data_IF_953701623643
#
_entry.id   IF_953701623643
#
_cell.length_a   1.000
_cell.length_b   1.000
_cell.length_c   1.000
_cell.angle_alpha   90.00
_cell.angle_beta   90.00
_cell.angle_gamma   90.00
#
_symmetry.space_group_name_H-M   'P 1'
#
loop_
_entity.id
_entity.type
_entity.pdbx_description
1 polymer ?
2 water ?
#
# COMPACT_ATOMS: atom_id res chain seq x y z
N UNK A 5 -14.99 -7.19 -26.63
CA UNK A 5 -14.68 -7.00 -28.04
C UNK A 5 -13.37 -6.22 -28.20
N UNK A 6 -13.00 -5.90 -29.43
CA UNK A 6 -11.71 -5.25 -29.62
C UNK A 6 -11.71 -3.86 -29.00
N UNK A 7 -12.81 -3.12 -29.16
CA UNK A 7 -12.86 -1.74 -28.66
C UNK A 7 -12.68 -1.71 -27.15
N UNK A 8 -13.44 -2.53 -26.43
CA UNK A 8 -13.35 -2.53 -24.98
C UNK A 8 -12.03 -3.11 -24.51
N UNK A 9 -11.53 -4.17 -25.17
CA UNK A 9 -10.23 -4.73 -24.78
C UNK A 9 -9.11 -3.73 -24.99
N UNK A 10 -9.13 -3.00 -26.11
CA UNK A 10 -8.09 -2.03 -26.38
C UNK A 10 -8.11 -0.90 -25.36
N UNK A 11 -9.31 -0.39 -25.04
CA UNK A 11 -9.47 0.65 -24.03
C UNK A 11 -9.03 0.12 -22.69
N UNK A 12 -9.48 -1.09 -22.36
CA UNK A 12 -9.09 -1.72 -21.08
C UNK A 12 -7.58 -1.74 -20.92
N UNK A 13 -6.86 -2.32 -21.89
CA UNK A 13 -5.43 -2.45 -21.76
C UNK A 13 -4.73 -1.09 -21.79
N UNK A 14 -5.15 -0.18 -22.66
CA UNK A 14 -4.53 1.13 -22.68
C UNK A 14 -4.84 1.91 -21.41
N UNK A 15 -6.07 1.83 -20.92
CA UNK A 15 -6.44 2.60 -19.75
C UNK A 15 -5.61 2.17 -18.53
N UNK A 16 -5.38 0.87 -18.40
CA UNK A 16 -4.53 0.41 -17.29
C UNK A 16 -3.20 1.14 -17.31
N UNK A 17 -2.54 1.19 -18.47
CA UNK A 17 -1.22 1.80 -18.54
C UNK A 17 -1.28 3.31 -18.33
N UNK A 18 -2.27 3.99 -18.88
CA UNK A 18 -2.40 5.43 -18.67
C UNK A 18 -2.63 5.73 -17.19
N UNK A 19 -3.64 5.08 -16.60
CA UNK A 19 -3.91 5.27 -15.18
C UNK A 19 -2.68 4.92 -14.31
N UNK A 20 -1.97 3.84 -14.66
CA UNK A 20 -0.82 3.45 -13.85
C UNK A 20 0.33 4.44 -13.99
N UNK A 21 0.48 5.05 -15.16
CA UNK A 21 1.57 5.97 -15.41
C UNK A 21 1.30 7.35 -14.80
N UNK A 22 0.10 7.88 -15.05
CA UNK A 22 -0.21 9.27 -14.75
C UNK A 22 -1.12 9.46 -13.56
N UNK A 23 -1.69 8.39 -13.00
CA UNK A 23 -2.68 8.53 -11.96
C UNK A 23 -4.01 8.97 -12.53
N UNK A 24 -5.04 8.97 -11.68
CA UNK A 24 -6.39 9.24 -12.16
C UNK A 24 -6.53 10.65 -12.73
N UNK A 25 -6.18 11.66 -11.93
CA UNK A 25 -6.43 13.04 -12.35
C UNK A 25 -5.65 13.40 -13.61
N UNK A 26 -4.43 12.89 -13.74
CA UNK A 26 -3.60 13.17 -14.89
C UNK A 26 -3.94 12.39 -16.13
N UNK A 27 -4.74 11.33 -16.02
CA UNK A 27 -5.19 10.58 -17.17
C UNK A 27 -6.36 11.29 -17.82
N UNK A 28 -6.52 11.07 -19.13
CA UNK A 28 -7.60 11.68 -19.89
C UNK A 28 -8.18 10.68 -20.87
N UNK A 29 -9.47 10.88 -21.21
CA UNK A 29 -10.07 10.15 -22.31
C UNK A 29 -9.23 10.33 -23.58
N UNK A 30 -8.78 11.56 -23.84
CA UNK A 30 -7.99 11.85 -25.04
C UNK A 30 -6.79 10.92 -25.15
N UNK A 31 -6.05 10.76 -24.04
CA UNK A 31 -4.86 9.93 -24.06
C UNK A 31 -5.22 8.45 -24.17
N UNK A 32 -6.29 8.01 -23.48
CA UNK A 32 -6.69 6.60 -23.54
C UNK A 32 -7.11 6.22 -24.95
N UNK A 33 -7.86 7.10 -25.63
CA UNK A 33 -8.27 6.81 -27.01
C UNK A 33 -7.04 6.67 -27.91
N UNK A 34 -6.10 7.61 -27.77
CA UNK A 34 -4.89 7.59 -28.59
C UNK A 34 -4.11 6.31 -28.34
N UNK A 35 -3.89 5.99 -27.06
CA UNK A 35 -3.08 4.81 -26.73
C UNK A 35 -3.79 3.52 -27.12
N UNK A 36 -5.12 3.51 -27.04
CA UNK A 36 -5.89 2.33 -27.43
C UNK A 36 -6.01 2.15 -28.93
N UNK A 37 -5.68 3.16 -29.73
CA UNK A 37 -5.95 3.09 -31.17
C UNK A 37 -7.44 2.86 -31.41
N UNK A 38 -8.27 3.59 -30.68
CA UNK A 38 -9.72 3.55 -30.80
C UNK A 38 -10.20 4.95 -31.16
N UNK A 39 -10.98 5.06 -32.23
CA UNK A 39 -11.52 6.36 -32.59
C UNK A 39 -12.29 6.96 -31.42
N UNK A 40 -12.08 8.27 -31.16
CA UNK A 40 -12.66 8.86 -29.95
C UNK A 40 -14.17 8.78 -29.96
N UNK A 41 -14.80 8.95 -31.12
CA UNK A 41 -16.25 8.82 -31.19
C UNK A 41 -16.73 7.44 -30.79
N UNK A 42 -15.98 6.40 -31.15
CA UNK A 42 -16.32 5.04 -30.77
C UNK A 42 -16.06 4.81 -29.29
N UNK A 43 -14.99 5.40 -28.75
CA UNK A 43 -14.78 5.36 -27.30
C UNK A 43 -15.99 5.93 -26.58
N UNK A 44 -16.42 7.14 -26.97
CA UNK A 44 -17.51 7.78 -26.26
C UNK A 44 -18.83 7.07 -26.48
N UNK A 45 -18.96 6.30 -27.58
CA UNK A 45 -20.15 5.47 -27.74
C UNK A 45 -20.23 4.40 -26.65
N UNK A 46 -19.08 3.99 -26.13
CA UNK A 46 -18.99 2.92 -25.14
C UNK A 46 -18.88 3.42 -23.71
N UNK A 47 -18.23 4.56 -23.50
CA UNK A 47 -17.95 5.11 -22.17
C UNK A 47 -18.16 6.61 -22.20
N UNK A 48 -18.96 7.13 -21.27
CA UNK A 48 -19.29 8.56 -21.27
C UNK A 48 -18.18 9.44 -20.74
N UNK A 49 -17.23 8.89 -19.97
CA UNK A 49 -16.30 9.71 -19.21
C UNK A 49 -15.11 8.86 -18.77
N UNK A 50 -14.07 9.54 -18.32
CA UNK A 50 -12.92 8.88 -17.71
C UNK A 50 -13.34 8.02 -16.52
N UNK A 51 -14.27 8.52 -15.70
CA UNK A 51 -14.70 7.76 -14.53
C UNK A 51 -15.37 6.46 -14.94
N UNK A 52 -16.16 6.49 -16.02
CA UNK A 52 -16.77 5.26 -16.49
C UNK A 52 -15.71 4.28 -16.96
N UNK A 53 -14.66 4.76 -17.63
CA UNK A 53 -13.61 3.86 -18.07
C UNK A 53 -12.92 3.24 -16.86
N UNK A 54 -12.56 4.08 -15.88
CA UNK A 54 -11.91 3.59 -14.67
C UNK A 54 -12.70 2.48 -14.00
N UNK A 55 -14.01 2.70 -13.77
CA UNK A 55 -14.81 1.73 -13.04
C UNK A 55 -14.94 0.42 -13.80
N UNK A 56 -15.11 0.51 -15.12
CA UNK A 56 -15.13 -0.67 -15.98
C UNK A 56 -13.82 -1.46 -15.85
N UNK A 57 -12.68 -0.76 -15.90
CA UNK A 57 -11.38 -1.43 -15.78
C UNK A 57 -11.26 -2.12 -14.43
N UNK A 58 -11.63 -1.42 -13.34
CA UNK A 58 -11.56 -2.04 -12.02
C UNK A 58 -12.42 -3.29 -11.97
N UNK A 59 -13.65 -3.19 -12.45
CA UNK A 59 -14.58 -4.32 -12.36
C UNK A 59 -14.08 -5.51 -13.18
N UNK A 60 -13.72 -5.26 -14.44
CA UNK A 60 -13.19 -6.34 -15.27
C UNK A 60 -11.91 -6.92 -14.69
N UNK A 61 -10.99 -6.05 -14.26
CA UNK A 61 -9.69 -6.52 -13.81
C UNK A 61 -9.75 -7.34 -12.54
N UNK A 62 -10.72 -7.06 -11.67
CA UNK A 62 -10.80 -7.83 -10.44
C UNK A 62 -11.50 -9.17 -10.63
N UNK A 63 -12.08 -9.43 -11.82
CA UNK A 63 -12.77 -10.69 -12.05
C UNK A 63 -11.86 -11.89 -11.82
N UNK A 64 -10.64 -11.84 -12.38
CA UNK A 64 -9.73 -12.98 -12.25
C UNK A 64 -9.30 -13.14 -10.79
N UNK A 65 -9.25 -12.06 -10.02
CA UNK A 65 -8.91 -12.17 -8.60
C UNK A 65 -9.98 -12.95 -7.84
N UNK A 66 -11.24 -12.56 -8.03
CA UNK A 66 -12.35 -13.30 -7.42
C UNK A 66 -12.41 -14.74 -7.90
N UNK A 67 -12.18 -14.94 -9.20
CA UNK A 67 -12.25 -16.29 -9.77
C UNK A 67 -11.21 -17.21 -9.14
N UNK A 68 -9.96 -16.74 -9.09
CA UNK A 68 -8.88 -17.57 -8.56
C UNK A 68 -9.00 -17.77 -7.05
N UNK A 69 -9.49 -16.76 -6.32
CA UNK A 69 -9.71 -16.95 -4.90
C UNK A 69 -10.85 -17.94 -4.64
N UNK A 70 -11.95 -17.79 -5.40
CA UNK A 70 -13.07 -18.73 -5.27
C UNK A 70 -12.63 -20.15 -5.57
N UNK A 71 -11.75 -20.34 -6.56
CA UNK A 71 -11.25 -21.69 -6.85
C UNK A 71 -10.50 -22.26 -5.66
N UNK A 72 -9.67 -21.45 -5.00
CA UNK A 72 -8.96 -21.91 -3.80
C UNK A 72 -9.94 -22.26 -2.69
N UNK A 73 -10.93 -21.38 -2.47
CA UNK A 73 -11.97 -21.65 -1.47
C UNK A 73 -12.69 -22.97 -1.75
N UNK A 74 -12.86 -23.32 -3.03
CA UNK A 74 -13.63 -24.50 -3.41
C UNK A 74 -12.85 -25.80 -3.25
N UNK A 75 -11.53 -25.73 -3.11
CA UNK A 75 -10.73 -26.94 -2.93
C UNK A 75 -11.12 -27.68 -1.66
N UNK A 76 -10.85 -28.99 -1.65
CA UNK A 76 -11.06 -29.77 -0.43
C UNK A 76 -9.85 -29.72 0.51
N UNK A 77 -8.76 -29.06 0.10
CA UNK A 77 -7.55 -28.93 0.91
C UNK A 77 -7.84 -28.39 2.29
N UNK A 78 -7.01 -28.78 3.26
CA UNK A 78 -7.05 -28.17 4.57
C UNK A 78 -6.85 -26.67 4.43
N UNK A 79 -7.48 -25.88 5.31
CA UNK A 79 -7.35 -24.42 5.21
C UNK A 79 -5.91 -23.93 5.22
N UNK A 80 -5.03 -24.55 6.03
CA UNK A 80 -3.64 -24.11 6.07
C UNK A 80 -2.99 -24.30 4.71
N UNK A 81 -3.40 -25.34 3.97
CA UNK A 81 -2.88 -25.54 2.62
C UNK A 81 -3.52 -24.55 1.65
N UNK A 82 -4.77 -24.17 1.88
CA UNK A 82 -5.39 -23.13 1.08
C UNK A 82 -4.66 -21.80 1.25
N UNK A 83 -4.19 -21.49 2.47
CA UNK A 83 -3.46 -20.25 2.67
C UNK A 83 -2.14 -20.26 1.92
N UNK A 84 -1.43 -21.39 1.94
CA UNK A 84 -0.20 -21.48 1.16
C UNK A 84 -0.48 -21.26 -0.33
N UNK A 85 -1.57 -21.82 -0.84
CA UNK A 85 -1.93 -21.63 -2.25
C UNK A 85 -2.39 -20.20 -2.51
N UNK A 86 -3.00 -19.55 -1.51
CA UNK A 86 -3.40 -18.15 -1.65
C UNK A 86 -2.20 -17.24 -1.88
N UNK A 87 -1.13 -17.42 -1.08
CA UNK A 87 0.04 -16.57 -1.22
C UNK A 87 0.67 -16.73 -2.59
N UNK A 88 0.76 -17.96 -3.07
CA UNK A 88 1.34 -18.23 -4.38
C UNK A 88 0.49 -17.60 -5.48
N UNK A 90 -1.65 -15.08 -5.31
CA UNK A 90 -1.73 -13.62 -5.28
C UNK A 90 -0.46 -12.98 -5.83
N UNK A 91 0.70 -13.52 -5.46
CA UNK A 91 1.95 -12.93 -5.93
C UNK A 91 2.16 -13.19 -7.41
N UNK A 92 1.75 -14.38 -7.89
CA UNK A 92 1.81 -14.63 -9.33
C UNK A 92 0.87 -13.68 -10.07
N UNK A 93 -0.35 -13.49 -9.55
CA UNK A 93 -1.29 -12.58 -10.20
C UNK A 93 -0.78 -11.15 -10.17
N UNK A 94 -0.24 -10.73 -9.01
CA UNK A 94 0.37 -9.40 -8.91
C UNK A 94 1.47 -9.22 -9.93
N UNK A 95 2.37 -10.20 -10.04
CA UNK A 95 3.50 -10.08 -10.94
C UNK A 95 3.06 -10.03 -12.40
N UNK A 96 1.97 -10.72 -12.73
CA UNK A 96 1.46 -10.72 -14.09
C UNK A 96 0.64 -9.49 -14.43
N UNK A 97 0.31 -8.65 -13.46
CA UNK A 97 -0.62 -7.54 -13.65
C UNK A 97 -0.16 -6.33 -12.85
N UNK A 98 1.12 -5.98 -12.98
CA UNK A 98 1.68 -4.98 -12.09
C UNK A 98 1.08 -3.60 -12.36
N UNK A 99 0.89 -3.26 -13.64
CA UNK A 99 0.31 -1.95 -13.95
C UNK A 99 -1.09 -1.82 -13.34
N UNK A 100 -1.92 -2.85 -13.52
CA UNK A 100 -3.27 -2.84 -12.95
C UNK A 100 -3.23 -2.63 -11.45
N UNK A 101 -2.34 -3.34 -10.75
CA UNK A 101 -2.31 -3.25 -9.29
C UNK A 101 -1.86 -1.86 -8.82
N UNK A 102 -0.92 -1.24 -9.54
CA UNK A 102 -0.52 0.13 -9.23
C UNK A 102 -1.68 1.11 -9.42
N UNK A 104 -4.82 0.42 -9.10
CA UNK A 104 -5.66 0.22 -7.92
C UNK A 104 -5.07 0.92 -6.71
N UNK A 106 -3.07 3.34 -6.43
CA UNK A 106 -3.04 4.80 -6.48
C UNK A 106 -4.37 5.42 -6.07
N UNK A 107 -5.47 4.66 -6.12
CA UNK A 107 -6.79 5.22 -5.89
C UNK A 107 -7.45 4.73 -4.61
N UNK A 108 -6.73 4.00 -3.76
CA UNK A 108 -7.39 3.39 -2.60
C UNK A 108 -7.56 4.33 -1.41
N UNK A 109 -7.03 5.54 -1.45
CA UNK A 109 -6.77 6.29 -0.23
C UNK A 109 -7.57 7.56 -0.07
N UNK A 110 -8.35 7.98 -1.07
CA UNK A 110 -9.07 9.23 -1.02
C UNK A 110 -10.54 9.03 -0.74
N UNK A 111 -11.31 10.11 -0.89
CA UNK A 111 -12.70 10.13 -0.45
C UNK A 111 -13.69 10.36 -1.60
N UNK A 112 -13.25 10.33 -2.85
CA UNK A 112 -14.22 10.36 -3.94
C UNK A 112 -15.10 9.12 -3.87
N UNK A 113 -16.35 9.27 -4.31
CA UNK A 113 -17.25 8.12 -4.38
C UNK A 113 -16.63 6.97 -5.17
N UNK A 114 -15.91 7.30 -6.24
CA UNK A 114 -15.18 6.31 -7.02
C UNK A 114 -14.25 5.48 -6.14
N UNK A 115 -13.66 6.10 -5.13
CA UNK A 115 -12.69 5.39 -4.30
C UNK A 115 -13.35 4.60 -3.18
N UNK A 116 -14.45 5.11 -2.63
CA UNK A 116 -15.28 4.27 -1.75
C UNK A 116 -15.70 3.00 -2.47
N UNK A 117 -16.16 3.13 -3.72
CA UNK A 117 -16.61 1.98 -4.49
C UNK A 117 -15.47 1.01 -4.77
N UNK A 118 -14.29 1.54 -5.12
CA UNK A 118 -13.11 0.72 -5.30
C UNK A 118 -12.79 -0.06 -4.03
N UNK A 119 -12.78 0.62 -2.89
CA UNK A 119 -12.49 -0.06 -1.63
C UNK A 119 -13.54 -1.13 -1.32
N UNK A 120 -14.80 -0.87 -1.65
CA UNK A 120 -15.82 -1.90 -1.46
C UNK A 120 -15.54 -3.13 -2.31
N UNK A 121 -14.98 -2.93 -3.51
CA UNK A 121 -14.63 -4.08 -4.35
C UNK A 121 -13.46 -4.86 -3.77
N UNK A 122 -12.46 -4.16 -3.25
CA UNK A 122 -11.34 -4.83 -2.60
C UNK A 122 -11.80 -5.56 -1.35
N UNK A 123 -12.72 -4.95 -0.60
CA UNK A 123 -13.26 -5.58 0.60
C UNK A 123 -13.94 -6.90 0.28
N UNK A 124 -14.74 -6.92 -0.81
CA UNK A 124 -15.31 -8.17 -1.29
C UNK A 124 -14.24 -9.24 -1.49
N UNK A 125 -13.12 -8.89 -2.11
CA UNK A 125 -12.03 -9.84 -2.26
C UNK A 125 -11.48 -10.26 -0.89
N UNK A 126 -11.23 -9.30 0.00
CA UNK A 126 -10.63 -9.61 1.29
C UNK A 126 -11.55 -10.51 2.13
N UNK A 127 -12.87 -10.41 1.92
CA UNK A 127 -13.78 -11.28 2.66
C UNK A 127 -13.56 -12.76 2.33
N UNK A 128 -13.11 -13.06 1.11
CA UNK A 128 -12.75 -14.44 0.80
C UNK A 128 -11.58 -14.92 1.63
N UNK A 129 -10.57 -14.06 1.82
CA UNK A 129 -9.45 -14.39 2.71
C UNK A 129 -9.96 -14.62 4.13
N UNK A 130 -10.87 -13.76 4.60
CA UNK A 130 -11.42 -13.94 5.93
C UNK A 130 -12.11 -15.31 6.06
N UNK A 131 -12.80 -15.74 5.01
CA UNK A 131 -13.49 -17.02 5.08
C UNK A 131 -12.50 -18.18 5.25
N UNK A 132 -11.37 -18.16 4.54
CA UNK A 132 -10.38 -19.21 4.71
C UNK A 132 -9.80 -19.17 6.12
N UNK A 133 -9.52 -17.96 6.63
CA UNK A 133 -8.95 -17.84 7.97
C UNK A 133 -9.92 -18.37 9.01
N UNK A 134 -11.21 -18.08 8.87
CA UNK A 134 -12.19 -18.57 9.84
C UNK A 134 -12.19 -20.09 9.89
N UNK A 135 -12.17 -20.73 8.74
CA UNK A 135 -12.09 -22.19 8.70
C UNK A 135 -10.78 -22.68 9.32
N UNK A 136 -9.67 -21.99 9.03
CA UNK A 136 -8.37 -22.38 9.58
C UNK A 136 -8.37 -22.29 11.09
N UNK A 137 -9.00 -21.25 11.64
CA UNK A 137 -9.05 -21.10 13.09
C UNK A 137 -9.91 -22.21 13.70
N UNK A 138 -11.06 -22.50 13.10
CA UNK A 138 -11.91 -23.55 13.66
C UNK A 138 -11.20 -24.90 13.62
N UNK A 139 -10.34 -25.13 12.64
CA UNK A 139 -9.60 -26.39 12.56
C UNK A 139 -8.29 -26.36 13.34
N UNK A 140 -8.06 -25.29 14.11
CA UNK A 140 -6.87 -25.11 14.94
C UNK A 140 -5.59 -25.20 14.14
N UNK A 141 -5.62 -24.68 12.91
CA UNK A 141 -4.41 -24.58 12.10
C UNK A 141 -3.83 -23.18 12.09
N UNK A 142 -4.60 -22.20 12.54
CA UNK A 142 -4.17 -20.82 12.67
C UNK A 142 -4.58 -20.33 14.05
N UNK A 143 -3.75 -19.49 14.67
CA UNK A 143 -4.04 -18.98 16.00
C UNK A 143 -5.33 -18.15 16.00
N UNK A 144 -6.03 -18.18 17.14
CA UNK A 144 -7.18 -17.30 17.30
C UNK A 144 -6.71 -15.85 17.31
N UNK A 145 -7.35 -15.01 16.52
CA UNK A 145 -6.89 -13.63 16.38
C UNK A 145 -7.99 -12.84 15.71
N UNK A 146 -7.75 -11.54 15.58
CA UNK A 146 -8.63 -10.66 14.84
C UNK A 146 -8.55 -11.02 13.36
N UNK A 147 -9.61 -11.65 12.84
CA UNK A 147 -9.60 -12.21 11.50
C UNK A 147 -9.55 -11.11 10.44
N UNK A 148 -10.39 -10.09 10.59
CA UNK A 148 -10.40 -9.00 9.62
C UNK A 148 -9.06 -8.28 9.59
N UNK A 149 -8.49 -8.00 10.76
CA UNK A 149 -7.17 -7.39 10.80
C UNK A 149 -6.14 -8.26 10.08
N UNK A 150 -6.16 -9.56 10.36
CA UNK A 150 -5.21 -10.47 9.70
C UNK A 150 -5.43 -10.50 8.19
N UNK A 151 -6.70 -10.65 7.77
CA UNK A 151 -6.97 -10.73 6.33
C UNK A 151 -6.49 -9.48 5.61
N UNK A 152 -6.63 -8.31 6.24
CA UNK A 152 -6.12 -7.11 5.58
C UNK A 152 -4.60 -7.11 5.54
N UNK A 153 -3.95 -7.69 6.55
CA UNK A 153 -2.50 -7.84 6.53
C UNK A 153 -2.06 -8.78 5.41
N UNK A 154 -2.84 -9.84 5.15
CA UNK A 154 -2.48 -10.76 4.09
C UNK A 154 -2.63 -10.12 2.73
N UNK A 155 -3.72 -9.34 2.53
CA UNK A 155 -3.82 -8.55 1.31
C UNK A 155 -2.71 -7.50 1.24
N UNK A 156 -2.42 -6.85 2.37
CA UNK A 156 -1.42 -5.81 2.42
C UNK A 156 -0.01 -6.28 2.08
N UNK A 157 0.29 -7.57 2.22
CA UNK A 157 1.55 -8.10 1.72
C UNK A 157 1.73 -7.81 0.22
N UNK A 158 0.62 -7.74 -0.54
CA UNK A 158 0.73 -7.37 -1.94
C UNK A 158 1.21 -5.95 -2.10
N UNK A 159 0.75 -5.06 -1.21
CA UNK A 159 1.05 -3.65 -1.37
C UNK A 159 2.51 -3.38 -1.05
N UNK A 160 2.99 -3.87 0.10
CA UNK A 160 4.39 -3.64 0.44
C UNK A 160 5.33 -4.36 -0.51
N UNK A 161 4.93 -5.52 -1.03
CA UNK A 161 5.77 -6.20 -2.01
C UNK A 161 5.78 -5.46 -3.34
N UNK A 162 4.64 -4.88 -3.74
CA UNK A 162 4.63 -4.03 -4.94
C UNK A 162 5.62 -2.89 -4.81
N UNK A 163 5.73 -2.31 -3.61
CA UNK A 163 6.71 -1.24 -3.42
C UNK A 163 8.13 -1.79 -3.48
N UNK A 164 8.34 -2.95 -2.88
CA UNK A 164 9.63 -3.64 -2.97
C UNK A 164 9.99 -3.96 -4.42
N UNK A 165 9.00 -4.35 -5.24
CA UNK A 165 9.28 -4.69 -6.63
C UNK A 165 9.77 -3.47 -7.41
N UNK A 166 9.39 -2.27 -7.00
CA UNK A 166 9.84 -1.05 -7.66
C UNK A 166 11.27 -0.65 -7.30
N UNK A 167 11.93 -1.39 -6.40
CA UNK A 167 13.32 -1.09 -6.03
C UNK A 167 14.20 -1.05 -7.27
N UNK A 168 15.00 0.00 -7.39
CA UNK A 168 15.87 0.13 -8.55
C UNK A 168 17.22 -0.54 -8.36
N UNK A 169 17.52 -1.06 -7.16
CA UNK A 169 18.82 -1.61 -6.84
C UNK A 169 18.85 -3.14 -6.83
N UNK A 170 17.74 -3.79 -7.18
CA UNK A 170 17.71 -5.24 -7.20
C UNK A 170 16.70 -5.68 -8.25
N UNK A 171 16.75 -6.96 -8.59
CA UNK A 171 15.79 -7.58 -9.49
C UNK A 171 14.85 -8.48 -8.70
N UNK A 172 13.56 -8.35 -9.01
CA UNK A 172 12.49 -9.05 -8.30
C UNK A 172 12.35 -10.50 -8.78
N UNK A 173 12.30 -11.44 -7.85
CA UNK A 173 12.16 -12.86 -8.16
C UNK A 173 10.89 -13.35 -7.47
N UNK A 174 9.85 -13.62 -8.26
CA UNK A 174 8.53 -13.87 -7.68
C UNK A 174 8.52 -15.16 -6.87
N UNK A 175 9.26 -16.18 -7.31
CA UNK A 175 9.22 -17.45 -6.60
C UNK A 175 9.93 -17.36 -5.26
N UNK A 176 11.05 -16.62 -5.22
CA UNK A 176 11.73 -16.41 -3.95
C UNK A 176 10.87 -15.58 -3.00
N UNK A 177 10.13 -14.61 -3.52
CA UNK A 177 9.29 -13.78 -2.67
C UNK A 177 8.14 -14.59 -2.09
N UNK A 178 7.51 -15.43 -2.92
CA UNK A 178 6.46 -16.31 -2.41
C UNK A 178 6.99 -17.15 -1.27
N UNK A 179 8.14 -17.79 -1.47
CA UNK A 179 8.68 -18.68 -0.43
C UNK A 179 8.99 -17.92 0.85
N UNK A 180 9.60 -16.73 0.73
CA UNK A 180 10.00 -15.98 1.91
C UNK A 180 8.79 -15.46 2.66
N UNK A 181 7.82 -14.89 1.93
CA UNK A 181 6.66 -14.29 2.58
C UNK A 181 5.80 -15.36 3.24
N UNK A 182 5.69 -16.53 2.60
CA UNK A 182 4.92 -17.62 3.19
C UNK A 182 5.50 -17.99 4.56
N UNK A 183 6.82 -18.14 4.64
CA UNK A 183 7.43 -18.46 5.91
C UNK A 183 7.29 -17.30 6.89
N UNK A 184 7.54 -16.07 6.44
CA UNK A 184 7.41 -14.94 7.35
C UNK A 184 6.02 -14.87 7.96
N UNK A 185 4.98 -15.06 7.14
CA UNK A 185 3.61 -14.94 7.63
C UNK A 185 3.23 -16.12 8.52
N UNK A 186 3.53 -17.35 8.08
CA UNK A 186 3.09 -18.51 8.84
C UNK A 186 3.93 -18.74 10.09
N UNK A 187 5.27 -18.69 9.95
CA UNK A 187 6.17 -19.03 11.04
C UNK A 187 6.65 -17.82 11.85
N UNK A 188 6.40 -16.60 11.37
CA UNK A 188 6.97 -15.45 12.04
C UNK A 188 8.44 -15.33 11.72
N UNK A 189 9.09 -14.34 12.35
CA UNK A 189 10.51 -14.12 12.14
C UNK A 189 11.38 -14.51 13.33
N UNK A 190 10.79 -14.78 14.49
CA UNK A 190 11.59 -15.09 15.66
C UNK A 190 12.29 -16.43 15.49
N UNK A 191 13.54 -16.50 15.94
CA UNK A 191 14.27 -17.76 15.94
C UNK A 191 13.53 -18.76 16.82
N UNK A 192 13.33 -19.98 16.31
CA UNK A 192 12.54 -20.96 17.05
C UNK A 192 13.23 -22.32 17.20
N UNK B 9 4.83 26.88 7.43
CA UNK B 9 4.07 26.06 8.37
C UNK B 9 2.59 25.98 8.00
N UNK B 10 1.98 27.13 7.70
CA UNK B 10 0.59 27.12 7.25
C UNK B 10 0.46 26.40 5.93
N UNK B 11 1.46 26.55 5.06
CA UNK B 11 1.42 25.87 3.78
C UNK B 11 1.53 24.36 3.98
N UNK B 12 2.35 23.93 4.94
CA UNK B 12 2.54 22.49 5.17
C UNK B 12 1.21 21.82 5.51
N UNK B 13 0.50 22.34 6.51
CA UNK B 13 -0.75 21.68 6.90
C UNK B 13 -1.80 21.78 5.80
N UNK B 14 -1.88 22.93 5.12
CA UNK B 14 -2.87 23.09 4.06
C UNK B 14 -2.54 22.23 2.85
N UNK B 15 -1.26 22.10 2.52
CA UNK B 15 -0.92 21.37 1.30
C UNK B 15 -1.18 19.89 1.47
N UNK B 16 -1.08 19.35 2.69
CA UNK B 16 -1.45 17.96 2.91
C UNK B 16 -2.90 17.73 2.53
N UNK B 17 -3.80 18.57 3.05
CA UNK B 17 -5.21 18.44 2.74
C UNK B 17 -5.45 18.60 1.24
N UNK B 18 -4.84 19.63 0.65
CA UNK B 18 -5.10 19.91 -0.76
C UNK B 18 -4.59 18.78 -1.65
N UNK B 19 -3.34 18.35 -1.43
CA UNK B 19 -2.81 17.21 -2.21
C UNK B 19 -3.64 15.96 -1.98
N UNK B 20 -4.13 15.76 -0.76
CA UNK B 20 -5.01 14.62 -0.50
C UNK B 20 -6.35 14.76 -1.24
N UNK B 21 -6.95 15.95 -1.21
CA UNK B 21 -8.29 16.15 -1.74
C UNK B 21 -8.30 16.41 -3.25
N UNK B 22 -7.43 17.29 -3.72
CA UNK B 22 -7.43 17.67 -5.13
C UNK B 22 -6.37 16.94 -5.94
N UNK B 23 -5.56 16.10 -5.30
CA UNK B 23 -4.45 15.47 -5.97
C UNK B 23 -3.29 16.43 -6.15
N UNK B 24 -2.16 15.89 -6.58
CA UNK B 24 -1.08 16.75 -7.04
C UNK B 24 -1.43 17.33 -8.40
N UNK B 25 -1.62 16.44 -9.38
CA UNK B 25 -2.31 16.84 -10.60
C UNK B 25 -3.75 17.16 -10.23
N UNK B 26 -4.21 18.36 -10.59
CA UNK B 26 -5.52 18.83 -10.21
C UNK B 26 -5.51 19.89 -9.12
N UNK B 27 -4.42 20.04 -8.39
CA UNK B 27 -4.30 21.13 -7.45
C UNK B 27 -3.45 22.24 -8.07
N UNK B 28 -3.54 23.42 -7.46
CA UNK B 28 -2.78 24.58 -7.90
C UNK B 28 -2.09 25.20 -6.70
N UNK B 29 -1.05 25.99 -7.01
CA UNK B 29 -0.42 26.85 -6.01
C UNK B 29 -1.46 27.77 -5.38
N UNK B 30 -2.35 28.34 -6.19
CA UNK B 30 -3.33 29.30 -5.67
C UNK B 30 -4.24 28.64 -4.63
N UNK B 31 -4.74 27.44 -4.94
CA UNK B 31 -5.60 26.72 -4.02
C UNK B 31 -4.89 26.42 -2.71
N UNK B 32 -3.59 26.10 -2.77
CA UNK B 32 -2.84 25.85 -1.55
C UNK B 32 -2.67 27.15 -0.75
N UNK B 33 -2.35 28.25 -1.44
CA UNK B 33 -2.22 29.52 -0.72
C UNK B 33 -3.55 29.89 -0.06
N UNK B 34 -4.66 29.68 -0.77
CA UNK B 34 -5.97 30.06 -0.25
C UNK B 34 -6.33 29.23 0.98
N UNK B 35 -6.21 27.90 0.88
CA UNK B 35 -6.50 27.03 2.02
C UNK B 35 -5.62 27.33 3.21
N UNK B 36 -4.38 27.78 2.96
CA UNK B 36 -3.45 28.19 4.00
C UNK B 36 -3.73 29.60 4.53
N UNK B 37 -4.60 30.38 3.88
CA UNK B 37 -4.83 31.78 4.21
C UNK B 37 -3.52 32.57 4.12
N UNK B 38 -2.76 32.31 3.06
CA UNK B 38 -1.46 32.91 2.84
C UNK B 38 -1.52 33.70 1.53
N UNK B 39 -1.18 34.99 1.60
CA UNK B 39 -1.15 35.80 0.39
C UNK B 39 -0.22 35.17 -0.64
N UNK B 40 -0.62 35.25 -1.91
CA UNK B 40 0.13 34.58 -2.97
C UNK B 40 1.57 35.08 -3.05
N UNK B 41 1.79 36.39 -2.86
CA UNK B 41 3.15 36.91 -2.88
C UNK B 41 4.00 36.34 -1.76
N UNK B 42 3.41 36.17 -0.58
CA UNK B 42 4.13 35.57 0.54
C UNK B 42 4.44 34.09 0.29
N UNK B 43 3.54 33.39 -0.40
CA UNK B 43 3.81 32.02 -0.81
C UNK B 43 5.09 31.94 -1.64
N UNK B 44 5.27 32.86 -2.60
CA UNK B 44 6.39 32.78 -3.51
C UNK B 44 7.71 33.22 -2.88
N UNK B 45 7.67 33.93 -1.75
CA UNK B 45 8.88 34.18 -1.00
C UNK B 45 9.39 32.93 -0.30
N UNK B 46 8.54 31.92 -0.15
CA UNK B 46 8.91 30.63 0.45
C UNK B 46 9.11 29.53 -0.59
N UNK B 47 8.29 29.49 -1.64
CA UNK B 47 8.32 28.40 -2.60
C UNK B 47 8.16 28.93 -4.01
N UNK B 48 8.87 28.31 -4.96
CA UNK B 48 8.81 28.72 -6.35
C UNK B 48 7.71 28.02 -7.13
N UNK B 49 7.24 26.86 -6.66
CA UNK B 49 6.39 26.03 -7.49
C UNK B 49 5.60 25.07 -6.62
N UNK B 50 4.56 24.50 -7.23
CA UNK B 50 3.79 23.45 -6.58
C UNK B 50 4.68 22.24 -6.34
N UNK B 51 5.61 21.95 -7.27
CA UNK B 51 6.53 20.83 -7.07
C UNK B 51 7.41 21.05 -5.85
N UNK B 52 7.90 22.28 -5.66
CA UNK B 52 8.71 22.54 -4.48
C UNK B 52 7.90 22.36 -3.20
N UNK B 53 6.63 22.75 -3.22
CA UNK B 53 5.78 22.59 -2.03
C UNK B 53 5.61 21.10 -1.70
N UNK B 54 5.33 20.29 -2.73
CA UNK B 54 5.18 18.85 -2.51
C UNK B 54 6.44 18.24 -1.91
N UNK B 55 7.60 18.51 -2.53
CA UNK B 55 8.85 17.94 -2.03
C UNK B 55 9.12 18.36 -0.60
N UNK B 56 8.80 19.62 -0.27
CA UNK B 56 8.96 20.09 1.10
C UNK B 56 8.00 19.36 2.06
N UNK B 57 6.75 19.17 1.64
CA UNK B 57 5.76 18.51 2.50
C UNK B 57 6.20 17.08 2.84
N UNK B 58 6.69 16.35 1.84
CA UNK B 58 7.10 14.96 2.08
C UNK B 58 8.29 14.93 3.04
N UNK B 59 9.32 15.74 2.76
CA UNK B 59 10.52 15.72 3.58
C UNK B 59 10.20 16.14 5.01
N UNK B 60 9.46 17.23 5.17
CA UNK B 60 9.12 17.69 6.50
C UNK B 60 8.31 16.63 7.26
N UNK B 61 7.30 16.04 6.61
CA UNK B 61 6.44 15.10 7.31
C UNK B 61 7.14 13.82 7.70
N UNK B 62 8.13 13.41 6.93
CA UNK B 62 8.89 12.21 7.25
C UNK B 62 9.97 12.44 8.29
N UNK B 63 10.28 13.70 8.64
CA UNK B 63 11.32 13.97 9.62
C UNK B 63 11.03 13.27 10.95
N UNK B 64 9.78 13.34 11.43
CA UNK B 64 9.47 12.77 12.74
C UNK B 64 9.63 11.25 12.73
N UNK B 65 9.26 10.61 11.61
CA UNK B 65 9.46 9.18 11.47
C UNK B 65 10.94 8.83 11.60
N UNK B 66 11.79 9.54 10.86
CA UNK B 66 13.23 9.32 10.96
C UNK B 66 13.75 9.57 12.37
N UNK B 67 13.25 10.64 13.01
CA UNK B 67 13.71 10.96 14.37
C UNK B 67 13.39 9.84 15.35
N UNK B 68 12.15 9.34 15.31
CA UNK B 68 11.74 8.30 16.24
C UNK B 68 12.41 6.98 15.91
N UNK B 69 12.62 6.70 14.62
CA UNK B 69 13.35 5.49 14.24
C UNK B 69 14.79 5.54 14.72
N UNK B 70 15.45 6.68 14.53
CA UNK B 70 16.82 6.84 15.02
C UNK B 70 16.89 6.68 16.54
N UNK B 71 15.92 7.23 17.27
CA UNK B 71 15.89 7.06 18.73
C UNK B 71 15.91 5.59 19.09
N UNK B 72 15.10 4.79 18.40
CA UNK B 72 15.07 3.34 18.67
C UNK B 72 16.40 2.72 18.32
N UNK B 73 16.95 3.08 17.16
CA UNK B 73 18.24 2.55 16.75
C UNK B 73 19.31 2.86 17.80
N UNK B 74 19.22 4.03 18.44
CA UNK B 74 20.21 4.45 19.43
C UNK B 74 20.01 3.80 20.79
N UNK B 75 18.92 3.06 20.99
CA UNK B 75 18.69 2.42 22.28
C UNK B 75 19.75 1.34 22.54
N UNK B 76 20.03 1.10 23.82
CA UNK B 76 20.88 -0.03 24.16
C UNK B 76 20.13 -1.36 24.12
N UNK B 77 18.81 -1.34 23.92
CA UNK B 77 17.99 -2.56 23.93
C UNK B 77 18.55 -3.60 22.97
N UNK B 78 18.28 -4.87 23.28
CA UNK B 78 18.46 -5.93 22.31
C UNK B 78 17.65 -5.63 21.05
N UNK B 79 18.15 -5.99 19.87
CA UNK B 79 17.42 -5.68 18.63
C UNK B 79 16.01 -6.24 18.59
N UNK B 80 15.75 -7.41 19.17
CA UNK B 80 14.38 -7.92 19.15
C UNK B 80 13.46 -7.01 19.95
N UNK B 81 13.98 -6.38 21.01
CA UNK B 81 13.17 -5.42 21.74
C UNK B 81 13.05 -4.10 20.98
N UNK B 82 14.08 -3.73 20.22
CA UNK B 82 13.94 -2.58 19.33
C UNK B 82 12.81 -2.80 18.33
N UNK B 83 12.68 -4.01 17.80
CA UNK B 83 11.64 -4.28 16.81
C UNK B 83 10.25 -4.14 17.43
N UNK B 84 10.05 -4.65 18.65
CA UNK B 84 8.77 -4.43 19.31
C UNK B 84 8.47 -2.95 19.47
N UNK B 85 9.48 -2.16 19.88
CA UNK B 85 9.25 -0.73 20.03
C UNK B 85 9.00 -0.05 18.69
N UNK B 86 9.61 -0.57 17.62
CA UNK B 86 9.35 -0.04 16.28
C UNK B 86 7.88 -0.18 15.88
N UNK B 87 7.28 -1.35 16.14
CA UNK B 87 5.88 -1.54 15.79
C UNK B 87 4.99 -0.56 16.54
N UNK B 88 5.27 -0.38 17.83
CA UNK B 88 4.51 0.54 18.65
C UNK B 88 4.65 1.97 18.15
N UNK B 90 5.53 3.03 15.15
CA UNK B 90 4.95 3.24 13.83
C UNK B 90 3.44 3.39 13.90
N UNK B 91 2.76 2.58 14.72
CA UNK B 91 1.31 2.68 14.79
C UNK B 91 0.87 3.95 15.50
N UNK B 92 1.63 4.36 16.53
CA UNK B 92 1.38 5.64 17.16
C UNK B 92 1.51 6.79 16.17
N UNK B 93 2.60 6.81 15.40
CA UNK B 93 2.80 7.91 14.45
C UNK B 93 1.77 7.87 13.34
N UNK B 94 1.38 6.68 12.91
CA UNK B 94 0.30 6.55 11.93
C UNK B 94 -0.96 7.21 12.45
N UNK B 95 -1.30 6.96 13.72
CA UNK B 95 -2.52 7.52 14.30
C UNK B 95 -2.46 9.03 14.36
N UNK B 96 -1.30 9.60 14.71
CA UNK B 96 -1.20 11.06 14.80
C UNK B 96 -1.08 11.76 13.46
N UNK B 97 -0.81 11.02 12.39
CA UNK B 97 -0.50 11.62 11.10
C UNK B 97 -1.31 10.95 10.00
N UNK B 98 -2.60 10.71 10.28
CA UNK B 98 -3.43 9.86 9.43
C UNK B 98 -3.60 10.47 8.04
N UNK B 99 -3.89 11.76 7.99
CA UNK B 99 -4.06 12.43 6.70
C UNK B 99 -2.77 12.39 5.89
N UNK B 100 -1.64 12.71 6.53
CA UNK B 100 -0.36 12.70 5.83
C UNK B 100 -0.04 11.32 5.27
N UNK B 101 -0.23 10.28 6.08
CA UNK B 101 0.07 8.93 5.60
C UNK B 101 -0.74 8.59 4.36
N UNK B 102 -2.05 8.84 4.39
CA UNK B 102 -2.88 8.47 3.25
C UNK B 102 -2.51 9.30 2.02
N UNK B 104 0.48 10.35 1.31
CA UNK B 104 1.68 9.70 0.78
C UNK B 104 1.31 8.46 -0.02
N UNK B 106 -1.35 7.78 -1.63
CA UNK B 106 -2.04 8.11 -2.87
C UNK B 106 -1.05 8.48 -3.98
N UNK B 107 0.15 8.91 -3.62
CA UNK B 107 1.14 9.44 -4.53
C UNK B 107 2.27 8.46 -4.84
N UNK B 108 2.26 7.27 -4.24
CA UNK B 108 3.44 6.42 -4.19
C UNK B 108 3.67 5.58 -5.45
N UNK B 109 2.73 5.55 -6.40
CA UNK B 109 2.73 4.46 -7.37
C UNK B 109 2.96 4.87 -8.82
N UNK B 110 2.88 6.15 -9.15
CA UNK B 110 2.97 6.60 -10.52
C UNK B 110 4.40 6.75 -11.00
N UNK B 111 4.54 7.26 -12.23
CA UNK B 111 5.84 7.30 -12.91
C UNK B 111 6.39 8.71 -13.07
N UNK B 112 5.81 9.71 -12.43
CA UNK B 112 6.36 11.04 -12.53
C UNK B 112 7.57 11.18 -11.59
N UNK B 113 8.44 12.15 -11.90
CA UNK B 113 9.73 12.18 -11.22
C UNK B 113 9.56 12.49 -9.73
N UNK B 114 8.59 13.33 -9.37
CA UNK B 114 8.29 13.56 -7.96
C UNK B 114 7.95 12.25 -7.25
N UNK B 115 7.42 11.28 -7.99
CA UNK B 115 7.01 10.01 -7.39
C UNK B 115 8.21 9.07 -7.25
N UNK B 116 9.13 9.06 -8.23
CA UNK B 116 10.43 8.44 -8.02
C UNK B 116 11.08 8.97 -6.75
N UNK B 117 11.05 10.29 -6.57
CA UNK B 117 11.68 10.89 -5.39
C UNK B 117 10.94 10.56 -4.12
N UNK B 118 9.59 10.56 -4.16
CA UNK B 118 8.81 10.11 -3.00
C UNK B 118 9.21 8.70 -2.60
N UNK B 119 9.29 7.78 -3.58
CA UNK B 119 9.64 6.40 -3.23
C UNK B 119 11.04 6.31 -2.66
N UNK B 120 11.97 7.12 -3.19
CA UNK B 120 13.32 7.13 -2.64
C UNK B 120 13.30 7.57 -1.19
N UNK B 121 12.44 8.55 -0.86
CA UNK B 121 12.35 9.00 0.53
C UNK B 121 11.79 7.92 1.44
N UNK B 122 10.76 7.19 0.98
CA UNK B 122 10.22 6.08 1.76
C UNK B 122 11.27 4.98 1.91
N UNK B 123 11.96 4.66 0.82
CA UNK B 123 12.98 3.62 0.85
C UNK B 123 14.04 3.94 1.90
N UNK B 124 14.42 5.21 2.02
CA UNK B 124 15.44 5.60 2.99
C UNK B 124 14.98 5.32 4.42
N UNK B 125 13.69 5.60 4.70
CA UNK B 125 13.15 5.23 6.01
C UNK B 125 13.19 3.72 6.21
N UNK B 126 12.77 2.95 5.19
CA UNK B 126 12.75 1.50 5.30
C UNK B 126 14.16 0.96 5.49
N UNK B 127 15.17 1.63 4.92
CA UNK B 127 16.54 1.21 5.16
C UNK B 127 16.91 1.30 6.64
N UNK B 128 16.28 2.21 7.38
CA UNK B 128 16.50 2.26 8.82
C UNK B 128 15.94 1.05 9.54
N UNK B 129 14.80 0.54 9.08
CA UNK B 129 14.29 -0.72 9.61
C UNK B 129 15.23 -1.86 9.28
N UNK B 130 15.80 -1.86 8.08
CA UNK B 130 16.75 -2.90 7.69
C UNK B 130 17.96 -2.93 8.64
N UNK B 131 18.42 -1.77 9.11
CA UNK B 131 19.56 -1.76 10.01
C UNK B 131 19.24 -2.46 11.32
N UNK B 132 18.04 -2.24 11.86
CA UNK B 132 17.66 -2.94 13.08
C UNK B 132 17.54 -4.44 12.83
N UNK B 133 16.97 -4.83 11.68
CA UNK B 133 16.84 -6.25 11.38
C UNK B 133 18.20 -6.91 11.19
N UNK B 134 19.16 -6.19 10.60
CA UNK B 134 20.50 -6.72 10.43
C UNK B 134 21.14 -7.03 11.77
N UNK B 135 20.93 -6.16 12.77
CA UNK B 135 21.44 -6.41 14.12
C UNK B 135 20.74 -7.60 14.76
N UNK B 136 19.43 -7.73 14.54
CA UNK B 136 18.71 -8.88 15.06
C UNK B 136 19.18 -10.18 14.43
N UNK B 137 19.56 -10.16 13.15
CA UNK B 137 20.03 -11.38 12.50
C UNK B 137 21.43 -11.75 13.01
N UNK B 138 22.30 -10.75 13.17
CA UNK B 138 23.64 -11.03 13.69
C UNK B 138 23.57 -11.61 15.11
N UNK B 139 22.67 -11.07 15.95
CA UNK B 139 22.45 -11.58 17.31
C UNK B 139 21.65 -12.87 17.35
N UNK B 140 21.28 -13.44 16.19
CA UNK B 140 20.52 -14.69 16.12
C UNK B 140 19.19 -14.59 16.86
N UNK B 141 18.57 -13.41 16.85
CA UNK B 141 17.28 -13.24 17.51
C UNK B 141 16.10 -13.39 16.55
N UNK B 142 16.33 -13.20 15.25
CA UNK B 142 15.34 -13.48 14.23
C UNK B 142 16.01 -14.32 13.14
N UNK B 143 15.19 -14.97 12.32
CA UNK B 143 15.70 -15.84 11.26
C UNK B 143 16.52 -15.07 10.24
N UNK B 144 17.47 -15.76 9.63
CA UNK B 144 18.09 -15.23 8.42
C UNK B 144 17.06 -15.20 7.31
N UNK B 145 17.03 -14.10 6.57
CA UNK B 145 15.97 -13.92 5.60
C UNK B 145 16.36 -12.75 4.70
N UNK B 146 15.54 -12.51 3.69
CA UNK B 146 15.69 -11.32 2.87
C UNK B 146 15.32 -10.09 3.70
N UNK B 147 16.32 -9.31 4.11
CA UNK B 147 16.12 -8.25 5.09
C UNK B 147 15.32 -7.11 4.49
N UNK B 148 15.61 -6.79 3.23
CA UNK B 148 14.89 -5.69 2.58
C UNK B 148 13.44 -6.06 2.34
N UNK B 149 13.18 -7.31 1.92
CA UNK B 149 11.80 -7.74 1.77
C UNK B 149 11.07 -7.68 3.10
N UNK B 150 11.68 -8.20 4.16
CA UNK B 150 11.07 -8.12 5.49
C UNK B 150 10.83 -6.68 5.93
N UNK B 151 11.82 -5.79 5.75
CA UNK B 151 11.63 -4.41 6.16
C UNK B 151 10.45 -3.77 5.43
N UNK B 152 10.30 -4.03 4.14
CA UNK B 152 9.12 -3.55 3.43
C UNK B 152 7.84 -4.13 4.05
N UNK B 153 7.85 -5.41 4.42
CA UNK B 153 6.68 -6.01 5.06
C UNK B 153 6.37 -5.34 6.40
N UNK B 154 7.41 -4.97 7.16
CA UNK B 154 7.19 -4.30 8.44
C UNK B 154 6.60 -2.91 8.26
N UNK B 155 7.09 -2.16 7.27
CA UNK B 155 6.41 -0.92 6.91
C UNK B 155 4.99 -1.22 6.42
N UNK B 156 4.83 -2.33 5.70
CA UNK B 156 3.52 -2.72 5.19
C UNK B 156 2.45 -2.92 6.25
N UNK B 157 2.85 -3.22 7.49
CA UNK B 157 1.85 -3.35 8.56
C UNK B 157 1.05 -2.06 8.72
N UNK B 158 1.68 -0.90 8.49
CA UNK B 158 0.96 0.37 8.55
C UNK B 158 0.07 0.54 7.35
N UNK B 159 0.56 0.15 6.17
CA UNK B 159 -0.24 0.25 4.95
C UNK B 159 -1.53 -0.55 5.10
N UNK B 160 -1.40 -1.80 5.55
CA UNK B 160 -2.58 -2.67 5.73
C UNK B 160 -3.55 -2.09 6.75
N UNK B 161 -3.03 -1.65 7.89
CA UNK B 161 -3.91 -1.11 8.91
C UNK B 161 -4.63 0.15 8.42
N UNK B 162 -3.89 1.03 7.75
CA UNK B 162 -4.50 2.24 7.20
C UNK B 162 -5.61 1.90 6.20
N UNK B 163 -5.38 0.89 5.34
CA UNK B 163 -6.40 0.48 4.40
C UNK B 163 -7.60 -0.12 5.12
N UNK B 164 -7.34 -0.95 6.13
CA UNK B 164 -8.39 -1.55 6.93
C UNK B 164 -9.28 -0.49 7.56
N UNK B 165 -8.67 0.54 8.13
CA UNK B 165 -9.44 1.61 8.76
C UNK B 165 -10.28 2.35 7.73
N UNK B 166 -9.71 2.60 6.54
CA UNK B 166 -10.47 3.29 5.51
C UNK B 166 -11.64 2.45 5.02
N UNK B 167 -11.42 1.16 4.86
CA UNK B 167 -12.42 0.29 4.26
C UNK B 167 -13.59 0.05 5.20
N UNK B 168 -13.35 0.05 6.51
CA UNK B 168 -14.41 -0.14 7.50
C UNK B 168 -14.87 1.17 8.13
N UNK B 169 -14.27 2.30 7.77
CA UNK B 169 -14.58 3.62 8.36
C UNK B 169 -14.43 3.56 9.89
N UNK B 170 -13.22 3.20 10.31
CA UNK B 170 -12.91 3.04 11.73
C UNK B 170 -11.56 3.69 12.05
N UNK B 171 -11.36 3.99 13.33
CA UNK B 171 -10.06 4.39 13.87
C UNK B 171 -9.79 3.43 15.02
N UNK B 172 -9.06 2.35 14.74
CA UNK B 172 -8.97 1.26 15.69
C UNK B 172 -8.05 1.62 16.86
N UNK B 173 -8.36 1.06 18.02
CA UNK B 173 -7.55 1.27 19.21
C UNK B 173 -6.12 0.84 18.94
N UNK B 174 -5.18 1.75 19.19
CA UNK B 174 -3.81 1.57 18.72
C UNK B 174 -3.12 0.46 19.50
N UNK B 175 -3.39 0.35 20.80
CA UNK B 175 -2.73 -0.69 21.59
C UNK B 175 -3.19 -2.08 21.19
N UNK B 176 -4.47 -2.25 20.87
CA UNK B 176 -4.93 -3.57 20.46
C UNK B 176 -4.33 -3.95 19.11
N UNK B 177 -4.19 -2.98 18.21
CA UNK B 177 -3.54 -3.23 16.92
C UNK B 177 -2.08 -3.63 17.13
N UNK B 178 -1.36 -2.84 17.94
CA UNK B 178 0.05 -3.13 18.21
C UNK B 178 0.21 -4.54 18.75
N UNK B 179 -0.62 -4.91 19.73
CA UNK B 179 -0.51 -6.22 20.34
C UNK B 179 -0.74 -7.34 19.34
N UNK B 180 -1.77 -7.21 18.49
CA UNK B 180 -2.07 -8.26 17.52
C UNK B 180 -0.99 -8.33 16.45
N UNK B 181 -0.64 -7.19 15.86
CA UNK B 181 0.33 -7.19 14.78
C UNK B 181 1.68 -7.71 15.27
N UNK B 182 2.11 -7.28 16.46
CA UNK B 182 3.40 -7.72 17.00
C UNK B 182 3.46 -9.24 17.09
N UNK B 183 2.43 -9.87 17.65
CA UNK B 183 2.42 -11.34 17.73
C UNK B 183 2.43 -11.96 16.33
N UNK B 184 1.60 -11.43 15.43
CA UNK B 184 1.55 -11.97 14.06
C UNK B 184 2.92 -11.94 13.41
N UNK B 185 3.63 -10.81 13.55
CA UNK B 185 4.91 -10.65 12.88
C UNK B 185 5.98 -11.54 13.52
N UNK B 186 6.06 -11.50 14.85
CA UNK B 186 7.17 -12.17 15.53
C UNK B 186 6.98 -13.69 15.58
N UNK B 187 5.79 -14.13 15.97
CA UNK B 187 5.53 -15.55 16.21
C UNK B 187 4.81 -16.26 15.06
N UNK B 188 4.27 -15.53 14.09
CA UNK B 188 3.57 -16.18 13.01
C UNK B 188 2.15 -16.53 13.40
N UNK B 189 1.42 -17.12 12.45
CA UNK B 189 0.03 -17.45 12.70
C UNK B 189 -0.26 -18.95 12.71
N UNK B 190 0.63 -19.79 12.16
CA UNK B 190 0.31 -21.20 12.03
C UNK B 190 0.38 -21.89 13.40
N UNK B 191 -0.47 -22.90 13.57
CA UNK B 191 -0.34 -23.88 14.65
C UNK B 191 -0.05 -25.21 13.97
N UNK B 192 1.13 -25.76 14.24
CA UNK B 192 1.49 -27.03 13.64
C UNK B 192 2.35 -27.82 14.60
#
# INVERSE_FOLDING_TARGET
SNAXNRTKKAIFEAAINVFATSGYNGSTVDEIASKANVAKGTLYYNFKSKEEIFNFVISKGLEIWHEKLTDIENLEDEPIEKLKKLFKXQFELLYENRAFFKXVXSQLWGKETRQDELRNKITEYIEGIERILKEAISKKQIRECDISLLAHSLFGSLISTSLYELSRDKEFNVNKVIDEITINILDGIVIK
SNAXNRTKKAIFEAAINVFATSGYNGSTVDEIASKANVAKGTLYYNFKSKEEIFNFVISKGLEIWHEKLTDIENLEDEPIEKLKKLFKXQFELLYENRAFFKXVXSQLWGKETRQDELRNKITEYIEGIERILKEAISKKQIRECDISLLAHSLFGSLISTSLYELSRDKEFNVNKVIDEITINILDGIVIK
#
